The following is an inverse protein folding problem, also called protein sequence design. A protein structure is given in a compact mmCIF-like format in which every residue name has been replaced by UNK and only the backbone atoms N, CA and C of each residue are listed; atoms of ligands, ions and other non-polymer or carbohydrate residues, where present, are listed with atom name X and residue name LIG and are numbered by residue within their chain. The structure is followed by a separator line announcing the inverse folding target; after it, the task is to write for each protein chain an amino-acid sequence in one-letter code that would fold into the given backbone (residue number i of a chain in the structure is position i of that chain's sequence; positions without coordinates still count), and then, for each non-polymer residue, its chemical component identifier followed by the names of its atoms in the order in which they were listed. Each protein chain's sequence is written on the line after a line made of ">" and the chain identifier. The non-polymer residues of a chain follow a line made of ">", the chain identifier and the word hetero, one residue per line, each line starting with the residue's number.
data_IF_321744011898
#
_entry.id   IF_321744011898
#
_cell.length_a   1.000
_cell.length_b   1.000
_cell.length_c   1.000
_cell.angle_alpha   90.00
_cell.angle_beta   90.00
_cell.angle_gamma   90.00
#
_symmetry.space_group_name_H-M   'P 1'
#
loop_
_entity.id
_entity.type
_entity.pdbx_description
1 polymer ?
#
# COMPACT_ATOMS: atom_id res chain seq x y z
N UNK A 1 -4.59 -17.34 -34.21
CA UNK A 1 -5.66 -17.20 -32.94
C UNK A 1 -5.78 -17.97 -31.70
N UNK A 2 -5.04 -17.33 -30.85
CA UNK A 2 -5.41 -17.89 -29.42
C UNK A 2 -7.25 -17.59 -29.39
N UNK A 3 -7.34 -18.04 -28.44
CA UNK A 3 -8.73 -18.16 -28.03
C UNK A 3 -9.29 -16.85 -27.42
N UNK A 4 -10.35 -16.46 -27.54
CA UNK A 4 -10.60 -15.46 -26.99
C UNK A 4 -10.98 -15.67 -25.47
N UNK A 5 -11.36 -16.35 -24.64
CA UNK A 5 -11.46 -17.22 -23.52
C UNK A 5 -10.15 -16.92 -22.75
N UNK A 6 -8.69 -17.17 -23.35
CA UNK A 6 -7.90 -16.89 -22.54
C UNK A 6 -7.16 -15.21 -22.19
N UNK A 7 -7.72 -14.28 -23.25
CA UNK A 7 -7.35 -12.83 -22.74
C UNK A 7 -8.34 -12.42 -21.96
N UNK A 8 -9.85 -12.42 -21.84
CA UNK A 8 -10.52 -11.89 -20.96
C UNK A 8 -10.31 -13.04 -19.36
N UNK A 9 -10.02 -13.98 -19.24
CA UNK A 9 -9.63 -14.54 -18.00
C UNK A 9 -8.52 -13.47 -17.67
N UNK A 10 -6.93 -13.22 -18.96
CA UNK A 10 -5.57 -12.84 -17.99
C UNK A 10 -6.07 -11.25 -17.65
N UNK A 11 -6.64 -10.33 -18.33
CA UNK A 11 -7.05 -8.76 -18.33
C UNK A 11 -8.03 -9.43 -16.75
N UNK A 12 -8.82 -10.07 -16.24
CA UNK A 12 -9.10 -9.99 -15.13
C UNK A 12 -8.60 -10.25 -14.02
N UNK A 13 -7.19 -11.04 -14.30
CA UNK A 13 -6.15 -11.18 -13.47
C UNK A 13 -5.34 -10.51 -13.15
N UNK A 14 -5.04 -9.84 -14.39
CA UNK A 14 -4.53 -8.45 -13.97
C UNK A 14 -4.68 -7.17 -13.23
N UNK A 15 -6.68 -6.68 -13.66
CA UNK A 15 -6.97 -5.89 -13.07
C UNK A 15 -7.33 -6.26 -11.55
N UNK A 16 -7.15 -7.64 -11.25
CA UNK A 16 -7.27 -8.10 -9.31
C UNK A 16 -5.69 -7.83 -9.27
N UNK A 17 -4.97 -7.97 -9.38
CA UNK A 17 -3.46 -7.53 -9.28
C UNK A 17 -2.96 -5.78 -9.15
N UNK A 18 -3.49 -5.37 -10.07
CA UNK A 18 -3.55 -4.26 -10.45
C UNK A 18 -4.10 -3.18 -9.14
N UNK A 19 -5.25 -4.11 -8.86
CA UNK A 19 -6.40 -3.21 -7.90
C UNK A 19 -5.69 -4.07 -6.22
N UNK A 20 -4.77 -4.87 -5.96
CA UNK A 20 -4.72 -5.11 -4.87
C UNK A 20 -3.44 -4.60 -4.74
N UNK A 21 -2.67 -3.65 -5.49
CA UNK A 21 -0.98 -2.97 -5.61
C UNK A 21 -1.68 -1.72 -5.39
N UNK A 22 -2.80 -1.25 -6.00
CA UNK A 22 -3.15 0.37 -5.83
C UNK A 22 -4.10 0.35 -4.31
N UNK A 23 -4.45 -0.56 -3.82
CA UNK A 23 -4.87 -0.56 -2.27
C UNK A 23 -3.62 -0.34 -1.37
N UNK A 24 -2.94 -1.28 -1.38
CA UNK A 24 -1.47 -0.56 -0.54
C UNK A 24 -1.15 0.62 -0.80
N UNK A 25 -0.77 1.17 -2.49
CA UNK A 25 -0.28 2.69 -2.45
C UNK A 25 -1.17 3.37 -1.52
N UNK A 26 -2.72 2.88 -2.04
CA UNK A 26 -4.00 4.01 -1.31
C UNK A 26 -3.26 4.35 0.51
N UNK A 27 -3.04 3.08 1.25
CA UNK A 27 -3.16 2.41 2.42
C UNK A 27 -1.81 3.38 2.93
N UNK A 28 -0.69 3.10 2.23
CA UNK A 28 0.55 4.18 2.20
C UNK A 28 0.16 5.48 2.32
N UNK A 29 -0.68 5.82 1.59
CA UNK A 29 -0.95 7.37 1.39
C UNK A 29 -1.96 7.80 2.85
N UNK A 30 -2.62 6.87 2.98
CA UNK A 30 -3.43 6.90 4.14
C UNK A 30 -2.84 6.84 5.54
N UNK A 31 -1.76 6.54 5.74
CA UNK A 31 -0.65 6.50 7.05
C UNK A 31 -0.07 7.95 6.93
N UNK A 32 0.56 8.26 5.69
CA UNK A 32 1.31 9.39 5.58
C UNK A 32 0.52 10.37 6.47
N UNK A 33 -0.84 10.72 5.53
CA UNK A 33 -2.06 11.56 5.87
C UNK A 33 -2.04 11.66 7.62
N UNK A 34 -2.04 10.30 7.82
CA UNK A 34 -2.92 10.00 9.44
C UNK A 34 -1.22 10.93 10.40
N UNK A 35 -0.37 10.45 9.70
CA UNK A 35 1.22 10.67 10.87
C UNK A 35 1.38 12.03 10.64
N UNK A 36 1.18 13.00 9.42
CA UNK A 36 1.08 14.37 9.06
C UNK A 36 0.71 15.37 9.71
N UNK A 37 -1.52 14.63 10.35
CA UNK A 37 -2.22 15.96 10.33
C UNK A 37 -2.64 15.66 11.77
N UNK A 38 -0.96 14.66 12.82
CA UNK A 38 -1.15 14.83 13.60
C UNK A 38 -2.71 14.48 14.88
N UNK A 39 -3.28 13.95 14.11
CA UNK A 39 -4.72 13.73 15.12
C UNK A 39 -4.48 11.72 15.64
N UNK A 40 -3.20 11.60 15.55
CA UNK A 40 -2.77 10.28 16.59
C UNK A 40 -2.72 10.76 18.17
N UNK A 41 -3.62 10.41 18.34
CA UNK A 41 -3.53 9.57 20.10
C UNK A 41 -2.72 8.49 20.22
N UNK A 42 -1.43 8.55 21.22
CA UNK A 42 -0.64 7.19 21.80
C UNK A 42 -0.98 6.11 21.43
N UNK A 43 -2.34 5.55 21.52
CA UNK A 43 -2.74 4.58 21.35
C UNK A 43 -2.73 3.92 19.09
N UNK A 44 -2.36 4.66 18.76
CA UNK A 44 -2.51 4.45 17.13
C UNK A 44 -1.79 4.48 16.71
N UNK A 45 0.15 4.80 17.37
CA UNK A 45 1.31 5.03 17.04
C UNK A 45 1.04 3.25 16.61
N UNK A 46 0.79 2.02 17.26
CA UNK A 46 0.67 0.81 17.02
C UNK A 46 0.45 0.13 16.13
N UNK A 47 -0.87 1.28 15.74
CA UNK A 47 -1.59 0.65 14.54
C UNK A 47 -0.89 0.85 12.99
N UNK A 48 0.22 1.69 13.13
CA UNK A 48 0.90 2.28 12.04
C UNK A 48 1.70 1.03 11.27
N UNK A 49 2.93 0.39 12.52
CA UNK A 49 3.08 -1.32 12.65
C UNK A 49 1.87 -2.70 12.19
N UNK A 50 1.25 -2.47 12.47
CA UNK A 50 0.26 -2.95 12.18
C UNK A 50 -0.19 -3.38 10.58
N UNK A 51 -0.68 -1.72 10.47
CA UNK A 51 -1.28 -1.21 9.03
C UNK A 51 -0.09 -1.89 7.97
N UNK A 52 1.12 -1.33 8.58
CA UNK A 52 2.42 -1.94 7.47
C UNK A 52 2.56 -3.49 7.34
N UNK A 53 2.27 -4.42 8.56
CA UNK A 53 2.14 -6.05 8.78
C UNK A 53 1.11 -6.03 7.68
N UNK A 54 -0.28 -5.74 7.40
CA UNK A 54 -1.06 -5.72 6.87
C UNK A 54 -1.41 -5.97 5.38
N UNK A 55 -0.86 -4.57 5.22
CA UNK A 55 -0.14 -4.49 3.71
C UNK A 55 1.08 -5.33 2.86
N UNK A 56 1.81 -6.14 3.66
CA UNK A 56 2.92 -7.20 3.01
C UNK A 56 1.49 -8.23 3.10
N UNK A 57 1.05 -9.03 4.55
CA UNK A 57 0.43 -10.28 4.94
C UNK A 57 -0.81 -10.69 4.24
N UNK A 58 -1.67 -9.45 4.31
CA UNK A 58 -3.29 -9.68 3.93
C UNK A 58 -3.70 -9.41 2.51
N UNK A 59 -2.80 -8.17 1.99
CA UNK A 59 -2.40 -7.99 0.52
C UNK A 59 -1.67 -8.89 -0.39
N UNK A 60 -0.63 -9.81 -0.04
CA UNK A 60 0.34 -10.57 -0.76
C UNK A 60 1.38 -10.08 -1.32
N UNK A 61 1.69 -8.79 -0.97
CA UNK A 61 1.72 -7.44 -1.93
C UNK A 61 3.43 -8.44 -2.71
N UNK A 62 4.03 -8.94 -2.18
CA UNK A 62 4.91 -9.65 -3.24
C UNK A 62 4.74 -10.33 -4.22
N UNK A 63 3.47 -11.48 -3.85
CA UNK A 63 2.85 -11.99 -4.91
C UNK A 63 2.24 -11.42 -6.11
N UNK A 64 1.65 -10.47 -5.34
CA UNK A 64 0.88 -9.55 -6.50
C UNK A 64 1.98 -8.61 -7.55
N UNK A 65 2.95 -8.43 -7.06
CA UNK A 65 3.92 -7.51 -8.24
C UNK A 65 4.33 -9.13 -8.68
N UNK A 66 5.04 -9.93 -8.45
CA UNK A 66 5.30 -11.14 -8.91
C UNK A 66 4.23 -11.50 -10.05
N UNK A 67 3.04 -11.76 -10.21
CA UNK A 67 1.55 -12.11 -10.29
C UNK A 67 1.56 -10.96 -11.61
N UNK A 68 1.38 -9.73 -11.09
CA UNK A 68 1.11 -8.74 -12.53
C UNK A 68 2.39 -8.54 -12.91
N UNK A 69 3.89 -8.62 -12.91
CA UNK A 69 4.90 -8.83 -13.46
C UNK A 69 5.07 -10.23 -14.97
N UNK A 70 4.13 -11.42 -14.20
CA UNK A 70 4.20 -12.30 -15.06
C UNK A 70 3.57 -12.24 -16.69
N UNK A 71 2.64 -11.26 -16.24
CA UNK A 71 1.80 -10.67 -17.09
C UNK A 71 2.17 -9.95 -18.75
N UNK A 72 3.15 -9.49 -18.11
CA UNK A 72 4.60 -8.54 -18.84
C UNK A 72 5.01 -9.52 -20.40
N UNK A 73 4.55 -9.10 -21.42
CA UNK A 73 4.52 -9.97 -22.50
C UNK A 73 6.73 -9.73 -22.26
N UNK A 74 7.54 -8.29 -22.96
CA UNK A 74 9.04 -7.87 -22.14
C UNK A 74 9.93 -9.00 -21.32
N UNK A 75 10.20 -9.55 -20.84
CA UNK A 75 11.52 -10.10 -20.09
C UNK A 75 11.92 -8.94 -19.74
N UNK A 76 12.50 -7.83 -20.66
CA UNK A 76 13.65 -6.35 -19.93
C UNK A 76 12.17 -6.34 -19.00
N UNK A 77 11.02 -5.64 -19.22
CA UNK A 77 10.14 -5.07 -18.49
C UNK A 77 10.11 -5.99 -17.58
N UNK A 78 9.39 -7.19 -17.82
CA UNK A 78 9.52 -8.03 -16.20
C UNK A 78 10.28 -7.98 -14.99
N UNK A 79 11.68 -7.73 -15.63
CA UNK A 79 12.62 -7.90 -14.86
C UNK A 79 12.40 -6.86 -13.68
N UNK A 80 12.67 -5.67 -14.90
CA UNK A 80 12.37 -3.64 -14.04
C UNK A 80 10.99 -3.97 -13.47
N UNK A 81 10.16 -4.25 -13.90
CA UNK A 81 8.64 -4.31 -13.00
C UNK A 81 8.77 -5.24 -11.49
N UNK A 82 9.43 -5.96 -11.59
CA UNK A 82 10.01 -6.97 -10.40
C UNK A 82 10.43 -6.32 -9.51
N UNK A 83 11.86 -5.67 -10.02
CA UNK A 83 12.63 -4.64 -9.37
C UNK A 83 12.14 -3.95 -8.73
N UNK A 84 11.40 -3.04 -9.47
CA UNK A 84 10.24 -1.66 -8.47
C UNK A 84 9.59 -2.51 -7.52
N UNK A 85 8.58 -3.49 -7.93
CA UNK A 85 8.14 -3.99 -6.93
C UNK A 85 8.65 -4.33 -5.54
N UNK A 86 9.98 -5.27 -5.78
CA UNK A 86 10.44 -5.72 -4.65
C UNK A 86 11.00 -4.32 -3.99
N UNK A 87 11.67 -2.99 -4.13
CA UNK A 87 11.74 -2.02 -3.50
C UNK A 87 10.72 -1.81 -2.85
N UNK A 88 9.26 -1.68 -3.19
CA UNK A 88 8.19 -1.17 -2.77
C UNK A 88 8.00 -2.00 -1.45
N UNK A 89 8.24 -3.66 -1.41
CA UNK A 89 7.82 -4.65 -0.21
C UNK A 89 9.32 -4.47 0.49
N UNK A 90 10.95 -3.90 0.33
CA UNK A 90 11.83 -3.92 1.05
C UNK A 90 11.64 -3.15 1.96
N UNK A 91 10.85 -1.64 1.13
CA UNK A 91 11.10 -0.71 1.91
C UNK A 91 10.03 -0.58 3.64
N UNK A 92 8.59 -1.43 3.18
CA UNK A 92 7.61 -1.65 4.31
C UNK A 92 8.72 -2.98 5.20
N UNK A 93 9.49 -3.92 4.81
CA UNK A 93 10.13 -4.52 5.59
C UNK A 93 11.18 -3.51 6.62
N UNK A 94 11.70 -2.71 6.13
CA UNK A 94 12.58 -2.18 6.46
C UNK A 94 11.55 -1.33 7.79
N UNK A 95 11.07 -0.54 7.21
CA UNK A 95 10.05 -0.09 8.33
C UNK A 95 9.64 -0.63 9.63
N UNK A 96 9.51 -1.86 9.52
CA UNK A 96 9.05 -2.69 10.65
C UNK A 96 10.10 -2.97 11.00
N UNK A 97 11.76 -3.39 10.59
CA UNK A 97 12.49 -3.85 11.61
C UNK A 97 13.11 -3.01 12.03
N UNK A 98 12.83 -1.34 11.87
CA UNK A 98 13.06 -0.43 12.77
C UNK A 98 11.85 -0.16 13.89
N UNK A 99 11.06 -0.71 13.82
CA UNK A 99 9.89 -0.39 14.80
C UNK A 99 10.43 -1.63 15.81
N UNK A 100 10.58 -2.95 15.27
CA UNK A 100 11.03 -4.14 16.09
C UNK A 100 12.31 -3.71 16.83
N UNK A 101 13.78 -3.05 16.14
CA UNK A 101 14.81 -3.08 16.69
C UNK A 101 14.40 -2.21 17.82
N UNK A 102 13.66 -1.46 18.30
CA UNK A 102 13.50 -0.31 19.16
C UNK A 102 12.53 -1.07 20.48
N UNK A 103 11.92 -2.10 20.14
CA UNK A 103 11.24 -2.86 21.12
C UNK A 103 12.11 -3.40 22.42
N UNK A 104 13.23 -3.98 21.37
CA UNK A 104 14.42 -4.54 22.51
C UNK A 104 15.64 -3.17 23.21
N UNK A 105 14.84 -2.43 23.19
CA UNK A 105 15.16 -1.19 23.67
C UNK A 105 14.60 -0.75 24.88
N UNK A 106 12.99 -0.85 24.70
CA UNK A 106 11.95 -0.46 25.42
C UNK A 106 11.65 -1.40 26.88
N UNK A 107 12.38 -2.53 27.28
CA UNK A 107 12.39 -3.46 27.57
C UNK A 107 12.06 -2.97 29.30
N UNK A 108 12.20 -1.85 29.67
CA UNK A 108 12.03 -1.07 30.49
C UNK A 108 10.30 -0.83 30.97
N UNK A 109 9.82 -1.55 30.95
CA UNK A 109 8.16 -1.49 31.52
C UNK A 109 7.77 0.35 31.71
N UNK A 110 7.19 0.81 30.71
CA UNK A 110 6.45 1.96 31.18
C UNK A 110 6.16 2.88 30.34
N UNK A 111 6.30 3.04 28.97
CA UNK A 111 6.87 4.13 28.03
C UNK A 111 6.27 3.45 26.56
N UNK A 112 5.43 2.95 26.41
CA UNK A 112 4.90 2.81 24.91
C UNK A 112 4.69 3.39 23.70
N UNK A 113 5.72 4.21 23.45
CA UNK A 113 5.65 5.05 22.14
C UNK A 113 6.38 4.55 21.06
N UNK A 114 6.19 3.29 20.28
CA UNK A 114 7.20 2.53 19.76
C UNK A 114 7.43 3.43 18.13
N UNK A 115 6.83 5.11 18.18
CA UNK A 115 6.87 5.79 17.03
C UNK A 115 7.24 7.10 17.35
N UNK A 116 8.00 7.66 18.39
CA UNK A 116 8.64 8.71 18.87
C UNK A 116 9.54 8.97 18.35
N UNK A 117 10.07 9.81 17.66
CA UNK A 117 11.37 9.80 16.68
C UNK A 117 11.40 9.54 15.70
N UNK A 118 10.80 8.54 15.24
CA UNK A 118 10.71 8.12 13.96
C UNK A 118 9.75 8.26 12.59
N UNK A 119 8.67 9.37 13.01
CA UNK A 119 8.19 10.25 12.18
C UNK A 119 8.61 10.26 10.81
N UNK A 120 9.95 10.70 10.44
CA UNK A 120 10.63 11.15 9.34
C UNK A 120 11.32 10.06 9.34
N UNK A 121 11.62 8.70 9.73
CA UNK A 121 11.87 7.80 8.84
C UNK A 121 10.69 6.96 8.09
N UNK A 122 9.59 6.43 8.91
CA UNK A 122 8.53 6.21 8.41
C UNK A 122 7.99 6.77 7.31
N UNK A 123 7.72 7.92 7.53
CA UNK A 123 7.29 9.29 6.86
C UNK A 123 7.82 8.87 5.03
N UNK A 124 9.11 8.91 5.16
CA UNK A 124 10.17 8.55 4.23
C UNK A 124 10.12 7.19 3.44
N UNK A 125 9.66 6.29 4.17
CA UNK A 125 9.65 4.59 3.97
C UNK A 125 8.22 4.53 3.03
N UNK A 126 7.50 5.32 4.08
CA UNK A 126 5.84 4.92 2.84
C UNK A 126 5.49 5.77 1.81
N UNK A 127 6.42 7.11 1.81
CA UNK A 127 6.67 7.86 0.30
C UNK A 127 7.43 7.20 -0.94
N UNK A 128 8.32 6.39 -0.71
CA UNK A 128 9.54 5.59 -1.57
C UNK A 128 8.73 4.37 -1.18
N UNK A 129 7.66 3.71 -0.81
CA UNK A 129 6.78 2.75 -0.94
C UNK A 129 5.49 3.15 -1.94
N UNK A 130 5.18 4.16 -2.08
CA UNK A 130 4.53 5.00 -3.13
C UNK A 130 5.01 5.15 -4.46
N UNK A 131 5.81 5.64 -4.26
CA UNK A 131 6.73 6.23 -5.69
C UNK A 131 7.17 4.69 -6.17
N UNK A 132 7.86 3.69 -5.37
CA UNK A 132 8.16 2.61 -6.42
C UNK A 132 6.69 1.93 -6.64
N UNK A 133 5.22 1.77 -6.23
CA UNK A 133 4.54 1.18 -6.57
C UNK A 133 3.81 2.14 -8.06
N UNK A 134 3.90 3.23 -8.09
CA UNK A 134 3.92 4.39 -8.83
C UNK A 134 4.55 4.00 -10.16
N UNK A 135 5.87 4.14 -10.25
CA UNK A 135 7.00 3.38 -10.64
C UNK A 135 6.56 2.03 -11.59
N UNK A 136 6.54 1.09 -10.72
CA UNK A 136 5.14 -0.23 -10.78
C UNK A 136 4.80 -0.19 -12.17
N UNK A 137 3.12 0.47 -11.38
CA UNK A 137 2.19 0.94 -12.49
C UNK A 137 2.57 1.14 -13.68
N UNK A 138 3.62 1.83 -14.02
CA UNK A 138 3.97 2.74 -15.35
C UNK A 138 4.75 1.95 -16.47
N UNK A 139 4.57 0.46 -15.61
CA UNK A 139 5.06 -0.61 -16.94
C UNK A 139 4.02 -1.22 -17.52
N UNK A 140 2.67 -0.80 -17.01
CA UNK A 140 1.18 -1.11 -17.94
C UNK A 140 0.53 -0.67 -18.19
N UNK A 141 -0.53 -0.73 -18.97
CA UNK A 141 -1.41 0.18 -19.93
C UNK A 141 -2.20 1.10 -18.60
N UNK A 142 -1.89 2.55 -19.37
CA UNK A 142 -2.44 3.20 -18.24
C UNK A 142 -4.01 2.94 -18.48
N UNK A 143 -4.75 2.75 -19.24
CA UNK A 143 -6.49 2.59 -19.52
C UNK A 143 -6.55 1.86 -18.08
N UNK A 144 -5.69 0.83 -17.50
CA UNK A 144 -5.68 -0.56 -16.67
C UNK A 144 -5.72 -0.17 -15.80
N UNK A 145 -4.98 0.74 -15.48
CA UNK A 145 -4.51 1.50 -14.03
C UNK A 145 -5.45 2.46 -13.46
N UNK A 146 -5.66 2.96 -14.78
CA UNK A 146 -6.69 4.34 -14.43
C UNK A 146 -7.80 3.92 -13.95
N UNK A 147 -8.88 2.78 -14.68
CA UNK A 147 -9.78 2.00 -14.41
C UNK A 147 -9.93 1.43 -13.15
N UNK A 148 -8.57 0.89 -11.98
CA UNK A 148 -8.49 -0.24 -11.02
C UNK A 148 -8.59 1.16 -9.97
N UNK A 149 -7.97 2.64 -10.41
CA UNK A 149 -7.86 3.76 -9.57
C UNK A 149 -9.30 4.39 -9.06
N UNK A 150 -10.09 4.46 -10.66
CA UNK A 150 -11.28 4.98 -10.82
C UNK A 150 -12.29 4.11 -9.56
N UNK A 151 -11.93 2.68 -9.50
CA UNK A 151 -12.92 1.82 -9.11
C UNK A 151 -12.72 1.97 -6.94
N UNK A 152 -11.43 2.18 -7.28
CA UNK A 152 -10.78 2.74 -5.68
C UNK A 152 -11.66 4.15 -5.45
N UNK A 153 -11.47 4.75 -6.29
CA UNK A 153 -11.98 6.19 -5.52
C UNK A 153 -13.38 6.21 -5.71
N UNK A 154 -13.87 5.46 -6.33
CA UNK A 154 -15.73 5.04 -6.03
C UNK A 154 -15.93 4.28 -4.79
N UNK A 155 -15.37 3.30 -4.68
CA UNK A 155 -15.68 2.57 -3.27
C UNK A 155 -15.46 3.43 -2.47
N UNK A 156 -14.13 4.49 -2.27
CA UNK A 156 -13.93 5.45 -1.24
C UNK A 156 -15.30 6.46 -0.87
N UNK A 157 -15.48 7.55 -1.83
CA UNK A 157 -16.77 7.90 -2.01
C UNK A 157 -17.91 7.46 -1.39
N UNK A 158 -18.32 6.11 -1.93
CA UNK A 158 -19.64 5.26 -1.06
C UNK A 158 -18.99 5.22 0.27
N UNK A 159 -18.04 4.77 1.09
CA UNK A 159 -17.71 4.20 2.25
C UNK A 159 -17.99 5.64 2.68
N UNK A 160 -17.42 6.85 1.99
CA UNK A 160 -17.99 8.26 2.70
C UNK A 160 -19.14 8.48 3.17
N UNK A 161 -20.23 8.44 1.73
CA UNK A 161 -21.25 8.52 1.82
C UNK A 161 -22.38 7.55 2.25
N UNK A 162 -21.50 6.84 2.96
CA UNK A 162 -22.69 5.60 3.75
C UNK A 162 -21.96 5.07 5.52
N UNK A 163 -21.06 5.94 5.64
CA UNK A 163 -20.33 6.64 6.92
C UNK A 163 -21.39 7.07 8.04
N UNK A 164 -21.36 5.91 9.04
CA UNK A 164 -22.51 6.45 10.00
C UNK A 164 -21.74 7.22 10.91
N UNK A 165 -22.28 8.92 11.38
CA UNK A 165 -21.39 9.44 12.18
C UNK A 165 -21.59 9.35 13.70
N UNK A 166 -22.44 8.34 14.01
CA UNK A 166 -22.70 7.90 15.12
C UNK A 166 -21.21 7.07 15.89
N UNK A 167 -20.58 6.48 14.64
CA UNK A 167 -19.23 6.07 14.67
C UNK A 167 -18.36 7.01 14.80
N UNK A 168 -18.29 8.23 15.11
CA UNK A 168 -17.45 9.03 15.13
C UNK A 168 -17.17 9.82 13.95
N UNK A 169 -16.10 10.71 14.10
CA UNK A 169 -15.61 11.40 12.70
C UNK A 169 -14.38 10.66 11.67
N UNK A 170 -14.85 10.63 10.39
CA UNK A 170 -13.71 10.40 9.72
C UNK A 170 -12.06 11.28 9.39
N UNK A 171 -11.37 10.26 10.48
CA UNK A 171 -9.74 11.35 10.63
C UNK A 171 -8.93 11.33 9.13
N UNK A 172 -9.59 10.65 8.11
CA UNK A 172 -8.47 9.78 7.38
C UNK A 172 -9.28 9.65 6.12
N UNK A 173 -10.06 11.07 6.07
CA UNK A 173 -10.49 10.95 4.34
C UNK A 173 -9.65 10.79 3.09
N UNK A 174 -9.50 9.77 2.19
CA UNK A 174 -8.44 10.31 0.99
C UNK A 174 -8.87 11.29 0.23
N UNK A 175 -7.54 11.71 0.03
CA UNK A 175 -7.39 13.16 -1.28
C UNK A 175 -7.76 12.46 -2.44
N UNK A 176 -7.88 13.04 -3.33
CA UNK A 176 -8.07 12.95 -4.82
C UNK A 176 -6.29 11.96 -5.15
N UNK A 177 -6.26 11.30 -6.05
CA UNK A 177 -5.60 9.99 -5.81
C UNK A 177 -4.36 10.24 -7.06
#
# INVERSE_FOLDING_TARGET
>A
NKPVVSIAAEESKLDATIYTILRVREAAQQEIRLIKNGKFKDVQRANVKLAIRYMLKNYRLADAFIAASALLEDNSKRVAAGEAGERAVENLYTILEYFDASDVQNLKVGTYDSMAGKEGLVLAGLDSVKNNIDEFLAFFPSTEVESMRNKILEENELNRKEWDPKLGEIVNLPSAI
#
